data_IF_424393242014
#
_entry.id   IF_424393242014
#
_cell.length_a   1.000
_cell.length_b   1.000
_cell.length_c   1.000
_cell.angle_alpha   90.00
_cell.angle_beta   90.00
_cell.angle_gamma   90.00
#
_symmetry.space_group_name_H-M   'P 1'
#
loop_
_entity.id
_entity.type
_entity.pdbx_description
1 polymer ?
#
# COMPACT_ATOMS: atom_id res chain seq x y z
N UNK A 1 -9.90 -0.19 -12.24
CA UNK A 1 -9.24 -0.84 -11.42
C UNK A 1 -7.72 0.07 -10.95
N UNK A 2 -7.45 -0.80 -9.89
CA UNK A 2 -6.37 0.03 -9.04
C UNK A 2 -5.50 -0.83 -8.73
N UNK A 3 -4.11 -0.73 -8.80
CA UNK A 3 -3.10 -2.42 -8.03
C UNK A 3 -2.47 -1.00 -7.27
N UNK A 4 -1.99 -1.35 -5.83
CA UNK A 4 -1.15 -0.69 -4.76
C UNK A 4 -0.29 -1.80 -4.28
N UNK A 5 1.46 -1.35 -4.72
CA UNK A 5 2.07 -2.37 -3.73
C UNK A 5 2.84 -1.50 -2.59
N UNK A 6 2.77 -2.31 -1.41
CA UNK A 6 3.55 -1.82 -0.33
C UNK A 6 3.22 0.27 0.10
N UNK A 7 2.35 0.13 0.32
CA UNK A 7 1.39 1.23 0.12
C UNK A 7 2.31 2.60 1.43
N UNK A 8 2.96 3.65 1.25
CA UNK A 8 3.00 4.54 2.16
C UNK A 8 1.56 5.01 2.74
N UNK A 9 0.81 4.69 3.64
CA UNK A 9 -0.57 4.74 3.56
C UNK A 9 -1.15 5.99 4.47
N UNK A 10 -0.23 6.14 5.86
CA UNK A 10 -0.59 7.08 6.62
C UNK A 10 1.28 7.37 7.47
N UNK A 11 1.13 8.85 6.80
CA UNK A 11 2.81 8.94 6.40
C UNK A 11 3.23 9.63 8.42
N UNK A 12 2.31 9.48 9.52
CA UNK A 12 2.26 9.33 10.90
C UNK A 12 2.52 8.49 11.36
N UNK A 13 1.87 7.60 11.18
CA UNK A 13 2.04 6.11 11.38
C UNK A 13 3.77 5.45 10.98
N UNK A 14 3.79 5.82 9.38
CA UNK A 14 4.44 5.10 8.89
C UNK A 14 6.04 5.49 9.46
N UNK A 15 6.32 7.33 10.01
CA UNK A 15 7.37 8.01 10.17
C UNK A 15 7.93 7.11 11.63
N UNK A 16 6.96 6.25 12.37
CA UNK A 16 7.02 6.19 13.65
C UNK A 16 7.60 4.49 13.54
N UNK A 17 7.33 3.91 12.48
CA UNK A 17 7.11 2.40 12.17
C UNK A 17 8.28 1.87 11.02
N UNK A 18 8.62 3.00 10.08
CA UNK A 18 9.42 2.84 8.72
C UNK A 18 10.84 2.67 9.15
N UNK A 19 11.84 2.07 8.80
CA UNK A 19 13.10 1.97 8.91
C UNK A 19 14.00 2.98 8.23
N UNK A 20 13.21 3.76 7.53
CA UNK A 20 13.41 5.59 6.69
C UNK A 20 13.16 6.58 7.50
N UNK A 21 12.58 6.42 8.65
CA UNK A 21 11.91 7.01 9.60
C UNK A 21 13.00 8.71 9.81
N UNK A 22 14.32 8.17 9.69
CA UNK A 22 15.50 8.93 10.02
C UNK A 22 15.59 10.00 8.78
N UNK A 23 15.07 9.52 7.83
CA UNK A 23 15.24 9.99 6.66
C UNK A 23 13.73 11.06 5.88
N UNK A 24 12.79 10.78 6.86
CA UNK A 24 11.17 11.25 6.75
C UNK A 24 11.24 12.50 6.76
N UNK A 25 12.04 13.23 8.11
CA UNK A 25 12.10 14.65 7.81
C UNK A 25 12.28 15.32 6.66
N UNK A 26 13.33 14.79 6.22
CA UNK A 26 13.70 15.36 4.74
C UNK A 26 12.50 14.73 3.49
N UNK A 27 12.64 13.86 3.63
CA UNK A 27 10.93 13.89 2.53
C UNK A 27 9.86 13.84 2.79
N UNK A 28 9.07 14.73 3.80
CA UNK A 28 7.99 14.69 4.16
C UNK A 28 7.89 16.28 4.96
N UNK A 29 8.63 17.27 4.48
CA UNK A 29 8.33 18.06 4.94
C UNK A 29 9.44 19.38 5.88
N UNK A 30 10.43 19.01 6.22
CA UNK A 30 11.65 19.21 6.94
C UNK A 30 11.88 19.39 8.44
N UNK A 31 10.52 18.52 8.80
CA UNK A 31 10.00 18.99 10.40
C UNK A 31 9.56 17.41 10.57
N UNK A 32 9.64 17.04 12.00
CA UNK A 32 8.93 16.23 12.84
C UNK A 32 7.35 16.07 12.81
N UNK A 33 6.46 15.22 12.70
CA UNK A 33 5.34 15.05 12.84
C UNK A 33 4.81 15.97 14.05
N UNK A 34 5.31 15.97 14.93
CA UNK A 34 4.66 17.10 16.12
C UNK A 34 5.14 18.69 16.14
N UNK A 35 6.15 19.16 15.15
CA UNK A 35 6.33 20.17 14.78
C UNK A 35 5.57 20.90 13.30
N UNK A 36 5.09 19.89 12.64
CA UNK A 36 4.40 20.23 11.46
C UNK A 36 3.18 18.82 11.25
N UNK A 37 2.32 18.43 12.07
CA UNK A 37 1.45 17.44 11.91
C UNK A 37 0.54 17.87 10.34
N UNK A 38 0.30 18.87 10.14
CA UNK A 38 -0.59 19.23 8.63
C UNK A 38 0.40 18.61 7.78
N UNK A 39 1.93 18.61 7.33
CA UNK A 39 2.39 18.27 6.85
C UNK A 39 2.54 16.68 6.67
N UNK A 40 1.61 16.05 7.15
CA UNK A 40 2.40 14.53 7.30
C UNK A 40 0.16 13.91 7.11
N UNK A 41 -0.16 14.82 7.79
CA UNK A 41 -1.40 14.28 7.45
C UNK A 41 -2.81 14.76 5.97
N UNK A 42 -2.06 15.79 5.64
CA UNK A 42 -2.61 16.53 4.47
C UNK A 42 -1.96 15.79 3.54
N UNK A 43 -0.75 14.59 3.22
CA UNK A 43 -0.38 14.36 2.06
C UNK A 43 -0.07 12.52 2.67
N UNK A 44 -0.85 12.26 3.50
CA UNK A 44 -1.20 10.81 4.06
C UNK A 44 -2.58 10.34 2.70
N UNK A 45 -2.69 9.43 2.25
CA UNK A 45 -3.51 8.87 2.01
C UNK A 45 -4.84 8.47 2.73
N UNK A 46 -4.48 8.07 3.52
CA UNK A 46 -5.69 7.79 4.73
C UNK A 46 -6.66 8.92 5.38
N UNK A 47 -6.22 10.25 4.54
CA UNK A 47 -7.37 11.54 5.06
C UNK A 47 -8.46 11.28 3.60
N UNK A 48 -8.38 10.58 2.33
CA UNK A 48 -9.29 10.47 1.53
C UNK A 48 -9.29 8.95 1.28
N UNK A 49 -8.78 8.20 1.09
CA UNK A 49 -9.00 6.98 0.85
C UNK A 49 -10.89 6.49 1.41
N UNK A 50 -11.15 7.09 2.02
CA UNK A 50 -12.82 6.77 2.45
C UNK A 50 -13.44 6.80 1.06
N UNK A 51 -12.84 8.35 0.61
CA UNK A 51 -13.84 8.36 -0.61
C UNK A 51 -13.81 8.10 -2.07
N UNK A 52 -12.58 6.76 -2.25
CA UNK A 52 -12.13 5.61 -3.38
C UNK A 52 -13.52 4.94 -3.38
N UNK A 53 -13.55 4.63 -4.78
CA UNK A 53 -14.64 4.14 -5.42
C UNK A 53 -14.17 2.71 -6.39
N UNK A 54 -12.79 2.93 -6.77
CA UNK A 54 -12.49 2.00 -7.78
C UNK A 54 -11.67 0.90 -6.70
N UNK A 55 -12.65 -0.10 -7.76
CA UNK A 55 -11.68 -1.67 -7.26
C UNK A 55 -10.17 -1.41 -7.23
N UNK A 56 -9.69 -1.98 -5.65
CA UNK A 56 -8.56 -1.72 -5.79
C UNK A 56 -7.60 -3.18 -4.93
N UNK A 57 -6.57 -3.78 -5.83
CA UNK A 57 -6.06 -4.85 -5.13
C UNK A 57 -4.70 -4.32 -4.40
N UNK A 58 -4.39 -4.45 -2.63
CA UNK A 58 -3.18 -3.99 -1.81
C UNK A 58 -2.21 -6.15 -2.42
N UNK A 59 -1.19 -5.06 -2.40
CA UNK A 59 0.09 -6.25 -2.56
C UNK A 59 0.87 -6.18 -1.65
N UNK A 60 1.56 -6.98 -0.43
CA UNK A 60 2.59 -6.29 0.60
C UNK A 60 3.03 -7.68 0.73
N UNK A 61 4.16 -7.19 1.08
CA UNK A 61 5.69 -8.51 1.66
C UNK A 61 4.77 -7.95 3.27
N UNK A 62 5.41 -9.47 4.35
CA UNK A 62 4.49 -9.12 5.91
C UNK A 62 6.17 -9.04 6.35
N UNK A 63 7.27 -9.17 6.05
CA UNK A 63 8.57 -8.38 6.76
C UNK A 63 8.78 -7.12 5.66
N UNK A 64 8.34 -6.31 5.15
CA UNK A 64 8.23 -5.41 4.80
C UNK A 64 8.68 -4.28 6.05
N UNK A 65 10.33 -3.48 6.29
CA UNK A 65 10.54 -3.01 7.36
C UNK A 65 10.26 -1.60 6.43
N UNK A 66 10.36 -1.27 5.33
CA UNK A 66 10.52 -0.15 4.50
C UNK A 66 8.76 0.53 4.26
N UNK A 67 7.71 0.05 4.24
CA UNK A 67 6.45 0.33 4.27
C UNK A 67 5.79 -1.24 4.93
N UNK A 68 5.67 -0.86 6.27
CA UNK A 68 5.51 -2.04 6.92
C UNK A 68 3.89 -2.66 6.64
N UNK A 69 3.75 -3.53 7.46
CA UNK A 69 2.34 -4.58 7.06
C UNK A 69 1.36 -3.83 7.23
N UNK A 70 1.26 -2.87 8.56
CA UNK A 70 0.43 -2.14 9.01
C UNK A 70 -0.11 -1.01 8.18
N UNK A 71 0.51 -0.49 7.25
CA UNK A 71 0.14 0.39 5.78
C UNK A 71 -0.96 -0.32 5.19
N UNK A 72 -0.46 -1.02 4.74
CA UNK A 72 -1.49 -2.39 4.13
C UNK A 72 -3.01 -2.41 4.63
N UNK A 73 -2.88 -3.04 5.70
CA UNK A 73 -3.64 -3.02 6.76
C UNK A 73 -4.83 -2.20 7.18
N UNK A 74 -4.30 -0.85 7.19
CA UNK A 74 -4.73 0.64 7.56
C UNK A 74 -5.79 0.84 6.21
N UNK A 75 -5.03 0.71 4.92
CA UNK A 75 -5.31 0.92 3.64
C UNK A 75 -6.80 -0.24 3.27
N UNK A 76 -6.55 -1.08 3.37
CA UNK A 76 -7.76 -2.77 3.33
C UNK A 76 -9.16 -2.11 4.31
N UNK A 77 -8.70 -1.90 5.26
CA UNK A 77 -9.87 -1.57 6.11
C UNK A 77 -10.39 -0.25 5.72
N UNK A 78 -9.94 0.76 5.37
CA UNK A 78 -10.53 2.16 5.07
C UNK A 78 -11.63 1.75 3.58
N UNK A 79 -11.05 1.21 2.98
CA UNK A 79 -11.73 0.75 1.38
C UNK A 79 -12.63 -0.15 1.46
N UNK A 80 -12.37 -1.47 2.41
CA UNK A 80 -13.54 -2.09 2.43
C UNK A 80 -14.88 -1.10 3.26
N UNK A 81 -14.31 -0.82 4.57
CA UNK A 81 -15.56 0.42 4.73
C UNK A 81 -15.75 1.15 4.27
N UNK A 82 -15.18 1.81 3.38
CA UNK A 82 -15.51 2.86 2.32
C UNK A 82 -17.04 2.19 1.44
N UNK A 83 -17.23 1.01 1.60
CA UNK A 83 -17.74 0.25 0.13
C UNK A 83 -17.03 -0.17 -1.08
N UNK A 84 -15.57 -0.01 -1.15
CA UNK A 84 -14.83 -0.25 -2.54
C UNK A 84 -14.35 -2.25 -1.97
N UNK A 85 -14.34 -2.01 -3.46
CA UNK A 85 -13.99 -3.99 -4.01
C UNK A 85 -12.80 -3.56 -3.72
N UNK A 86 -11.97 -4.22 -2.47
CA UNK A 86 -10.86 -4.30 -2.02
C UNK A 86 -10.46 -5.88 -1.65
N UNK A 87 -8.96 -6.11 -2.18
CA UNK A 87 -8.01 -7.31 -1.95
C UNK A 87 -7.10 -6.77 -1.33
N UNK A 88 -6.53 -7.85 -0.24
CA UNK A 88 -5.26 -7.56 0.08
C UNK A 88 -4.62 -9.32 -0.09
N UNK A 89 -3.00 -9.02 -1.08
CA UNK A 89 -2.61 -10.27 -1.00
C UNK A 89 -1.42 -9.66 0.23
N UNK A 90 -0.90 -10.97 0.95
CA UNK A 90 -0.12 -10.62 1.90
C UNK A 90 1.24 -11.66 1.70
N UNK A 91 2.33 -11.58 1.72
CA UNK A 91 3.22 -12.87 1.22
C UNK A 91 4.13 -12.60 2.62
N UNK A 92 3.94 -13.88 2.95
CA UNK A 92 4.68 -14.15 4.40
C UNK A 92 6.35 -13.88 3.99
N UNK A 93 7.23 -13.61 4.80
CA UNK A 93 8.21 -12.87 5.43
C UNK A 93 9.25 -12.35 4.37
N UNK A 94 8.27 -12.07 3.43
CA UNK A 94 8.70 -11.00 1.82
C UNK A 94 8.79 -9.34 2.43
N UNK A 95 10.08 -9.20 2.18
CA UNK A 95 10.41 -7.71 2.37
C UNK A 95 10.31 -6.94 0.95
N UNK A 96 10.16 -5.45 1.27
CA UNK A 96 9.86 -4.23 0.16
C UNK A 96 9.99 -4.66 -0.84
N UNK A 97 11.38 -5.42 -1.27
CA UNK A 97 11.95 -5.72 -2.66
C UNK A 97 11.62 -6.67 -3.14
N UNK A 98 10.23 -7.56 -2.66
CA UNK A 98 10.44 -9.30 -2.82
C UNK A 98 9.88 -9.07 -4.27
N UNK A 99 9.02 -8.16 -4.60
CA UNK A 99 8.38 -7.97 -5.99
C UNK A 99 9.97 -8.56 -6.88
N UNK A 100 10.77 -8.12 -7.18
CA UNK A 100 11.89 -8.29 -7.73
C UNK A 100 13.07 -8.76 -7.28
N UNK A 101 13.30 -9.15 -6.22
CA UNK A 101 13.87 -9.84 -5.79
C UNK A 101 13.26 -10.81 -4.82
N UNK A 102 12.13 -11.69 -4.62
CA UNK A 102 11.75 -12.85 -3.60
C UNK A 102 11.58 -14.00 -4.57
N UNK A 103 11.13 -15.07 -3.84
CA UNK A 103 11.11 -16.13 -4.32
C UNK A 103 10.57 -16.33 -5.57
N UNK A 104 10.79 -17.40 -6.71
CA UNK A 104 10.20 -17.08 -8.04
C UNK A 104 8.50 -17.07 -7.95
N UNK A 105 8.23 -18.43 -7.57
CA UNK A 105 6.64 -18.44 -6.96
C UNK A 105 5.70 -17.54 -6.65
N UNK A 106 6.51 -16.58 -5.62
CA UNK A 106 5.84 -15.67 -4.95
C UNK A 106 5.55 -14.28 -6.16
N UNK A 107 6.47 -14.38 -7.04
CA UNK A 107 6.52 -13.52 -7.97
C UNK A 107 5.45 -13.83 -9.14
N UNK A 108 5.23 -15.21 -9.51
CA UNK A 108 4.53 -15.72 -10.23
C UNK A 108 3.01 -15.32 -10.02
N UNK A 109 2.64 -16.13 -8.83
CA UNK A 109 1.77 -15.52 -8.18
C UNK A 109 0.70 -13.85 -7.99
N UNK A 110 2.18 -13.31 -7.51
CA UNK A 110 1.80 -12.02 -7.41
C UNK A 110 1.41 -11.71 -9.10
N UNK A 111 1.88 -11.54 -9.70
CA UNK A 111 1.70 -10.99 -10.98
C UNK A 111 0.58 -11.51 -12.10
N UNK A 112 0.24 -13.09 -11.99
CA UNK A 112 -1.22 -13.47 -11.75
C UNK A 112 -2.28 -12.86 -11.10
N UNK A 113 -2.17 -12.32 -10.07
CA UNK A 113 -3.23 -11.73 -9.11
C UNK A 113 -3.14 -10.29 -9.91
N UNK A 114 -2.01 -9.55 -10.40
CA UNK A 114 -2.29 -8.03 -11.00
C UNK A 114 -3.29 -8.55 -12.23
N UNK A 115 -2.68 -9.25 -13.24
CA UNK A 115 -3.02 -9.29 -14.60
C UNK A 115 -4.90 -9.83 -14.47
N UNK A 116 -4.82 -11.18 -13.73
CA UNK A 116 -6.44 -11.44 -12.88
C UNK A 116 -7.13 -9.74 -12.83
N UNK A 117 -6.39 -9.17 -11.73
CA UNK A 117 -7.45 -8.38 -11.36
C UNK A 117 -7.88 -7.10 -12.18
N UNK A 118 -7.02 -6.75 -13.40
CA UNK A 118 -6.65 -5.96 -14.38
C UNK A 118 -7.58 -6.38 -15.49
N UNK A 119 -7.58 -8.05 -15.69
CA UNK A 119 -8.34 -8.79 -16.94
C UNK A 119 -10.14 -8.69 -16.57
N UNK A 120 -10.29 -8.70 -15.00
CA UNK A 120 -11.65 -8.65 -13.85
C UNK A 120 -12.57 -7.15 -14.92
N UNK A 121 -11.48 -6.34 -14.35
CA UNK A 121 -12.33 -5.30 -14.06
C UNK A 121 -11.85 -3.65 -14.86
N UNK A 122 -11.18 -4.12 -16.51
CA UNK A 122 -10.91 -3.31 -17.15
C UNK A 122 -10.14 -4.08 -18.52
N UNK A 123 -10.61 -5.61 -18.93
CA UNK A 123 -10.42 -6.26 -19.35
C UNK A 123 -11.51 -6.20 -20.29
N UNK A 124 -11.99 -6.49 -21.92
CA UNK A 124 -12.43 -6.75 -22.70
C UNK A 124 -13.18 -7.94 -22.15
N UNK A 125 -14.43 -7.79 -22.32
CA UNK A 125 -15.73 -9.15 -22.18
C UNK A 125 -15.35 -9.92 -22.98
N UNK A 126 -14.36 -10.63 -23.37
CA UNK A 126 -14.43 -11.38 -24.88
C UNK A 126 -15.72 -11.80 -24.77
N UNK A 127 -16.24 -11.27 -26.13
CA UNK A 127 -17.55 -11.97 -26.49
C UNK A 127 -17.09 -13.65 -26.95
#
# INVERSE_FOLDING_TARGET
ACVCGSPPFDLVSMFGTSDISSNATKYWGGKDPWEDPSAYIDHSPSTFAHRATTPTLIIQGEADERCPVGQAEQMFVTLKKAGCEVELARYPGQSHIFLIAGPPDHRVDMYTRILDWFNEHIGDKAD
#
